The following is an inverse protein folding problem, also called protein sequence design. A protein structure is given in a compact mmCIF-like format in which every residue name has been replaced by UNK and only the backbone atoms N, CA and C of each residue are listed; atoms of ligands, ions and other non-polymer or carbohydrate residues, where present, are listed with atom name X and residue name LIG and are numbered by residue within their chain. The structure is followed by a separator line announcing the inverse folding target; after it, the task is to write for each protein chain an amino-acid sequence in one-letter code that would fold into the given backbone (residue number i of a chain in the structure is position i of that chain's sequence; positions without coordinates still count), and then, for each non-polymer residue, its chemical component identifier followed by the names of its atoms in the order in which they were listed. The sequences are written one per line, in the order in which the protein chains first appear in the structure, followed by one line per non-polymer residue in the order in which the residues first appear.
data_IF_814098737912
#
_entry.id   IF_814098737912
#
_cell.length_a   1.000
_cell.length_b   1.000
_cell.length_c   1.000
_cell.angle_alpha   90.00
_cell.angle_beta   90.00
_cell.angle_gamma   90.00
#
_symmetry.space_group_name_H-M   'P 1'
#
loop_
_entity.id
_entity.type
_entity.pdbx_description
1 polymer ?
#
# COMPACT_ATOMS: atom_id res chain seq x y z
N UNK A 1 2.23 20.70 -18.41
CA UNK A 1 1.12 19.58 -18.72
C UNK A 1 0.88 18.66 -17.35
N UNK A 2 1.72 17.56 -16.94
CA UNK A 2 1.60 16.54 -15.84
C UNK A 2 1.39 17.24 -14.52
N UNK A 3 2.06 18.36 -14.24
CA UNK A 3 1.50 18.96 -13.25
C UNK A 3 -0.14 19.45 -12.80
N UNK A 4 -0.12 20.18 -14.05
CA UNK A 4 -1.77 20.67 -14.21
C UNK A 4 -3.25 19.39 -14.03
N UNK A 5 -2.38 18.19 -14.72
CA UNK A 5 -3.53 17.19 -14.29
C UNK A 5 -3.56 16.73 -13.01
N UNK A 6 -1.86 16.58 -12.35
CA UNK A 6 -1.91 16.37 -11.07
C UNK A 6 -3.00 16.81 -10.36
N UNK A 7 -2.44 18.28 -10.61
CA UNK A 7 -3.07 19.41 -9.59
C UNK A 7 -4.73 19.27 -9.59
N UNK A 8 -5.30 18.94 -10.85
CA UNK A 8 -6.83 18.38 -10.95
C UNK A 8 -7.21 17.42 -10.36
N UNK A 9 -6.55 16.42 -10.86
CA UNK A 9 -6.69 14.81 -9.71
C UNK A 9 -6.91 14.87 -7.98
N UNK A 10 -5.70 15.94 -7.73
CA UNK A 10 -5.83 16.20 -5.98
C UNK A 10 -6.82 17.21 -5.67
N UNK A 11 -6.91 18.29 -6.35
CA UNK A 11 -7.82 19.50 -5.22
C UNK A 11 -8.51 19.32 -6.31
N UNK A 12 -9.03 18.81 -7.40
CA UNK A 12 -10.85 18.77 -8.47
C UNK A 12 -10.72 20.23 -8.99
N UNK A 13 -9.98 21.28 -8.69
CA UNK A 13 -10.17 22.46 -9.41
C UNK A 13 -8.60 23.55 -9.17
N UNK A 14 -8.06 24.10 -10.22
CA UNK A 14 -7.09 25.13 -10.50
C UNK A 14 -7.64 26.28 -10.90
N UNK A 15 -7.05 27.55 -10.38
CA UNK A 15 -7.68 28.80 -11.03
C UNK A 15 -6.16 29.43 -11.56
N UNK A 16 -6.63 29.42 -12.68
CA UNK A 16 -5.83 29.72 -14.06
C UNK A 16 -6.07 31.32 -14.09
N UNK A 17 -5.28 32.20 -14.82
CA UNK A 17 -4.47 33.41 -15.62
C UNK A 17 -4.43 33.00 -16.98
N UNK A 18 -4.95 33.40 -18.15
CA UNK A 18 -4.06 33.06 -19.00
C UNK A 18 -5.16 34.47 -20.39
N UNK A 19 -4.06 34.76 -21.02
CA UNK A 19 -4.55 35.41 -22.29
C UNK A 19 -5.74 34.80 -23.26
N UNK A 20 -6.78 35.74 -23.07
CA UNK A 20 -8.28 35.05 -24.11
C UNK A 20 -8.08 35.84 -25.29
N UNK A 21 -8.93 35.29 -26.42
CA UNK A 21 -8.68 36.08 -27.57
C UNK A 21 -10.18 35.81 -27.68
N UNK A 22 -11.19 35.91 -29.15
CA UNK A 22 -12.69 36.07 -29.22
C UNK A 22 -13.16 34.87 -29.57
N UNK A 23 -12.19 33.84 -29.48
CA UNK A 23 -13.09 32.42 -29.44
C UNK A 23 -13.41 32.14 -28.71
N UNK A 24 -13.12 32.86 -26.85
CA UNK A 24 -14.14 32.87 -25.53
C UNK A 24 -15.12 33.14 -25.68
N UNK A 25 -15.26 34.39 -26.05
CA UNK A 25 -16.58 35.12 -26.46
C UNK A 25 -17.85 34.32 -26.69
N UNK A 26 -17.73 33.04 -27.96
CA UNK A 26 -18.64 32.16 -28.42
C UNK A 26 -18.12 30.76 -28.09
N UNK A 27 -17.71 29.84 -27.73
CA UNK A 27 -17.57 28.12 -27.50
C UNK A 27 -18.50 27.60 -28.84
N UNK A 28 -17.85 27.24 -29.60
CA UNK A 28 -18.67 26.16 -30.44
C UNK A 28 -18.93 24.68 -30.26
N UNK A 29 -20.20 24.18 -30.33
CA UNK A 29 -19.84 22.86 -29.43
C UNK A 29 -19.12 22.43 -28.46
N UNK A 30 -19.08 23.22 -27.18
CA UNK A 30 -18.89 23.12 -26.11
C UNK A 30 -16.91 23.20 -26.07
N UNK A 31 -16.17 23.56 -27.00
CA UNK A 31 -15.23 23.74 -27.03
C UNK A 31 -14.67 25.23 -27.62
N UNK A 32 -13.85 26.22 -27.51
CA UNK A 32 -12.97 27.33 -27.44
C UNK A 32 -12.24 27.32 -28.82
N UNK A 33 -12.62 27.83 -29.92
CA UNK A 33 -12.22 27.99 -31.18
C UNK A 33 -10.79 28.46 -31.30
N UNK A 34 -9.92 28.24 -31.98
CA UNK A 34 -8.73 28.59 -32.04
C UNK A 34 -8.81 30.27 -32.31
N UNK A 35 -8.52 31.51 -32.46
CA UNK A 35 -8.74 32.55 -32.59
C UNK A 35 -6.94 33.72 -32.76
N UNK A 36 -7.21 33.87 -33.66
CA UNK A 36 -6.05 35.03 -33.82
C UNK A 36 -5.25 35.84 -32.62
N UNK A 37 -4.71 36.72 -32.63
CA UNK A 37 -4.15 37.02 -31.69
C UNK A 37 -4.97 37.69 -30.31
N UNK A 38 -4.31 37.22 -29.09
CA UNK A 38 -5.08 37.51 -27.33
C UNK A 38 -5.76 39.20 -27.68
N UNK A 39 -6.46 39.26 -27.06
CA UNK A 39 -6.89 41.12 -26.83
C UNK A 39 -7.37 41.30 -25.47
N UNK A 40 -7.19 40.04 -25.07
CA UNK A 40 -7.26 40.36 -23.01
C UNK A 40 -6.84 39.65 -21.92
N UNK A 41 -6.91 39.76 -21.16
CA UNK A 41 -6.33 39.00 -20.24
C UNK A 41 -7.34 38.33 -19.18
N UNK A 42 -7.82 37.36 -18.85
CA UNK A 42 -9.07 36.23 -17.55
C UNK A 42 -8.22 35.56 -16.70
N UNK A 43 -9.32 35.32 -15.82
CA UNK A 43 -9.30 34.51 -14.86
C UNK A 43 -10.40 33.30 -14.64
N UNK A 44 -10.14 32.26 -14.47
CA UNK A 44 -11.18 31.11 -14.58
C UNK A 44 -10.75 29.62 -14.01
N UNK A 45 -11.39 28.63 -13.74
CA UNK A 45 -11.15 26.90 -13.38
C UNK A 45 -11.10 26.82 -14.35
N UNK A 46 -9.86 25.71 -13.95
CA UNK A 46 -9.98 24.08 -14.83
C UNK A 46 -10.79 23.31 -13.79
N UNK A 47 -11.69 22.98 -14.16
CA UNK A 47 -12.13 21.47 -13.45
C UNK A 47 -11.99 20.02 -14.16
N UNK A 48 -11.68 19.81 -14.95
CA UNK A 48 -10.91 18.52 -15.48
C UNK A 48 -10.33 18.92 -16.96
N UNK A 49 -9.90 17.80 -17.46
CA UNK A 49 -9.42 17.26 -19.04
C UNK A 49 -9.74 16.20 -19.28
N UNK A 50 -8.69 15.67 -20.81
CA UNK A 50 -9.86 15.13 -21.67
C UNK A 50 -8.09 14.76 -22.46
N UNK A 51 -8.25 13.73 -23.31
CA UNK A 51 -7.16 14.22 -24.68
C UNK A 51 -7.13 15.55 -25.15
N UNK A 52 -8.01 15.98 -25.35
CA UNK A 52 -7.69 17.30 -26.47
C UNK A 52 -7.90 18.08 -25.64
N UNK A 53 -7.76 18.83 -24.19
CA UNK A 53 -7.51 19.62 -23.67
C UNK A 53 -8.30 19.99 -22.14
N UNK A 54 -7.92 21.29 -21.61
CA UNK A 54 -8.50 21.41 -20.01
C UNK A 54 -10.21 21.44 -20.26
N UNK A 55 -10.94 20.96 -19.15
CA UNK A 55 -12.21 21.84 -19.43
C UNK A 55 -12.18 23.40 -18.18
N UNK A 56 -12.83 24.34 -18.89
CA UNK A 56 -12.85 25.55 -18.25
C UNK A 56 -14.37 25.53 -17.70
N UNK A 57 -14.47 25.97 -16.48
CA UNK A 57 -15.76 26.35 -15.87
C UNK A 57 -15.24 28.08 -15.62
N UNK A 58 -16.03 28.85 -16.65
CA UNK A 58 -15.88 30.47 -16.83
C UNK A 58 -17.23 31.12 -15.67
N UNK A 59 -16.82 32.54 -15.39
CA UNK A 59 -17.74 33.33 -14.50
C UNK A 59 -18.31 33.95 -15.52
N UNK A 60 -18.33 33.59 -16.75
CA UNK A 60 -19.79 34.52 -17.62
C UNK A 60 -21.06 33.95 -17.62
N UNK A 61 -21.25 33.15 -16.81
CA UNK A 61 -22.68 32.53 -16.78
C UNK A 61 -23.09 31.05 -17.35
N UNK A 62 -24.24 30.45 -16.90
CA UNK A 62 -24.90 28.81 -17.98
C UNK A 62 -25.07 29.53 -19.04
N UNK A 63 -24.87 31.05 -20.11
CA UNK A 63 -25.24 30.57 -21.06
C UNK A 63 -23.60 30.80 -22.13
N UNK A 64 -22.84 30.99 -21.38
CA UNK A 64 -21.53 30.53 -22.14
C UNK A 64 -20.78 28.90 -22.31
N UNK A 65 -20.65 28.64 -23.24
CA UNK A 65 -20.42 27.28 -23.76
C UNK A 65 -21.68 26.22 -23.44
N UNK A 66 -21.18 25.17 -22.76
CA UNK A 66 -22.15 23.93 -22.23
C UNK A 66 -22.73 24.68 -20.72
N UNK A 67 -23.70 25.07 -20.24
CA UNK A 67 -23.82 25.32 -18.80
C UNK A 67 -22.40 26.25 -18.15
N UNK A 68 -21.61 26.47 -18.44
CA UNK A 68 -20.73 27.70 -17.92
C UNK A 68 -19.24 26.99 -18.39
N UNK A 69 -19.00 25.45 -18.99
CA UNK A 69 -18.28 24.94 -19.50
C UNK A 69 -18.08 24.98 -20.79
N UNK A 70 -16.19 24.80 -21.13
CA UNK A 70 -16.17 24.65 -22.12
C UNK A 70 -14.55 23.89 -22.05
N UNK A 71 -14.43 23.22 -23.45
CA UNK A 71 -12.89 22.30 -23.70
C UNK A 71 -11.81 24.05 -24.31
N UNK A 72 -10.96 23.78 -23.35
CA UNK A 72 -9.37 24.78 -23.86
C UNK A 72 -8.53 23.67 -24.38
N UNK A 73 -8.52 23.67 -26.17
CA UNK A 73 -7.20 23.07 -26.31
C UNK A 73 -5.96 23.06 -25.69
N UNK A 74 -5.22 21.69 -25.65
CA UNK A 74 -3.53 22.08 -25.01
C UNK A 74 -2.90 22.26 -25.75
N UNK A 75 -3.15 22.88 -27.49
CA UNK A 75 -2.69 23.62 -28.41
C UNK A 75 -2.57 25.10 -27.73
N UNK A 76 -3.85 26.04 -27.80
CA UNK A 76 -4.32 26.98 -27.25
C UNK A 76 -3.53 27.23 -25.52
N UNK A 77 -3.89 26.70 -24.53
CA UNK A 77 -3.53 26.95 -23.31
C UNK A 77 -2.02 26.75 -23.01
N UNK A 78 -1.20 26.19 -23.99
CA UNK A 78 0.37 26.01 -24.16
C UNK A 78 1.06 27.55 -24.46
N UNK A 79 0.19 28.30 -25.51
CA UNK A 79 0.30 29.50 -25.97
C UNK A 79 0.40 30.45 -25.24
N UNK A 80 -1.11 30.45 -24.59
CA UNK A 80 -2.01 31.38 -23.99
C UNK A 80 -2.01 31.77 -22.08
N UNK A 81 -1.35 30.29 -21.48
CA UNK A 81 -1.63 30.52 -20.15
C UNK A 81 -0.31 31.42 -19.38
N UNK A 82 -0.98 32.18 -18.30
CA UNK A 82 0.52 32.53 -17.58
C UNK A 82 0.39 32.23 -16.35
N UNK A 83 -0.39 31.56 -15.45
CA UNK A 83 -0.33 31.09 -14.14
C UNK A 83 -1.12 30.25 -13.49
N UNK A 84 -1.20 29.33 -12.49
CA UNK A 84 -2.19 28.63 -11.93
C UNK A 84 -1.76 28.56 -10.82
N UNK A 85 -2.81 28.31 -9.83
CA UNK A 85 -3.17 28.46 -8.42
C UNK A 85 -4.14 27.02 -7.93
N UNK A 86 -3.29 26.65 -7.02
CA UNK A 86 -4.37 25.73 -6.27
C UNK A 86 -4.86 26.01 -4.81
N UNK A 87 -5.74 26.32 -4.99
CA UNK A 87 -6.28 26.37 -3.29
C UNK A 87 -6.51 25.30 -2.71
N UNK A 88 -5.74 25.32 -1.29
CA UNK A 88 -6.08 24.46 -0.48
C UNK A 88 -6.89 24.69 0.59
N UNK A 89 -8.70 24.80 0.65
CA UNK A 89 -9.37 25.46 1.41
C UNK A 89 -9.03 24.41 2.99
N UNK A 90 -8.29 24.96 3.97
CA UNK A 90 -8.10 24.41 5.16
C UNK A 90 -9.48 25.02 5.84
N UNK A 91 -10.66 24.10 5.90
CA UNK A 91 -11.84 24.16 6.99
C UNK A 91 -11.49 24.46 8.01
N UNK A 92 -11.22 25.78 8.46
CA UNK A 92 -11.31 26.17 10.08
C UNK A 92 -11.88 25.37 10.94
N UNK A 93 -11.25 24.94 11.68
CA UNK A 93 -11.75 24.03 13.41
C UNK A 93 -13.23 24.68 13.54
N UNK A 94 -14.11 23.58 14.24
CA UNK A 94 -15.45 23.89 14.97
C UNK A 94 -15.12 25.19 15.61
N UNK A 95 -13.78 25.18 15.89
CA UNK A 95 -13.64 26.41 16.85
C UNK A 95 -13.77 27.91 16.59
N UNK A 96 -13.10 28.30 14.95
CA UNK A 96 -13.44 29.48 15.08
C UNK A 96 -14.45 29.88 14.00
N UNK A 97 -15.62 29.08 14.35
CA UNK A 97 -16.55 28.89 13.87
C UNK A 97 -17.98 29.35 14.94
N UNK A 98 -17.11 29.34 16.51
CA UNK A 98 -18.39 29.81 17.39
C UNK A 98 -18.80 28.32 17.80
N UNK A 99 -18.75 27.43 16.94
CA UNK A 99 -20.07 26.26 17.63
C UNK A 99 -18.97 25.51 18.89
N UNK A 100 -20.02 25.96 20.19
CA UNK A 100 -19.69 24.84 20.87
C UNK A 100 -19.93 23.58 20.71
N UNK A 101 -18.71 23.06 20.50
CA UNK A 101 -19.05 21.31 20.86
C UNK A 101 -20.25 20.92 22.17
N UNK A 102 -21.42 20.19 21.16
CA UNK A 102 -22.27 20.12 22.25
C UNK A 102 -21.64 18.96 22.75
N UNK A 103 -21.77 18.70 24.28
CA UNK A 103 -20.49 17.67 24.68
C UNK A 103 -21.75 16.42 24.31
N UNK A 104 -21.37 15.88 23.60
CA UNK A 104 -21.53 14.92 22.70
C UNK A 104 -21.07 13.44 23.93
N UNK A 105 -21.60 12.96 24.48
CA UNK A 105 -21.30 11.69 25.37
C UNK A 105 -20.28 11.08 24.77
N UNK A 106 -18.99 11.28 25.61
CA UNK A 106 -17.62 10.29 25.08
C UNK A 106 -17.74 9.30 24.07
N UNK A 107 -18.33 9.45 23.02
CA UNK A 107 -17.97 8.69 22.12
C UNK A 107 -16.39 8.70 22.29
N UNK A 108 -15.60 7.29 21.81
CA UNK A 108 -14.07 6.76 21.97
C UNK A 108 -13.57 7.96 21.16
N UNK A 109 -12.78 8.56 21.26
CA UNK A 109 -11.93 9.49 20.70
C UNK A 109 -11.50 8.59 19.15
N UNK A 110 -12.33 9.33 18.20
CA UNK A 110 -11.85 8.86 16.86
C UNK A 110 -10.43 8.98 16.81
N UNK A 111 -9.94 8.11 16.14
CA UNK A 111 -8.48 8.20 16.44
C UNK A 111 -8.39 9.79 15.03
N UNK A 112 -7.66 10.42 15.78
CA UNK A 112 -6.87 11.92 14.83
C UNK A 112 -6.92 11.60 12.91
N UNK A 113 -7.39 11.78 12.25
CA UNK A 113 -7.63 11.32 10.75
C UNK A 113 -6.32 12.20 10.23
N UNK A 114 -5.57 10.65 10.34
CA UNK A 114 -4.05 11.53 9.86
C UNK A 114 -4.12 12.01 8.11
N UNK A 115 -3.26 13.23 7.83
CA UNK A 115 -3.81 13.65 6.34
C UNK A 115 -3.35 12.29 5.46
N UNK A 116 -4.49 12.75 4.33
CA UNK A 116 -4.22 11.85 3.34
C UNK A 116 -3.10 12.14 2.26
N UNK A 117 -2.29 11.31 1.96
CA UNK A 117 -1.37 11.37 1.36
C UNK A 117 -1.41 11.32 -0.53
N UNK A 118 -1.31 12.32 -0.96
CA UNK A 118 -1.63 12.61 -2.21
C UNK A 118 -0.82 11.66 -3.39
N UNK A 119 -1.24 10.96 -4.10
CA UNK A 119 -0.55 10.47 -5.27
C UNK A 119 0.55 10.25 -5.91
N UNK A 120 0.45 12.19 -5.97
CA UNK A 120 1.92 12.45 -6.74
C UNK A 120 2.97 12.11 -6.03
N UNK A 121 2.90 12.49 -4.37
CA UNK A 121 3.75 12.21 -3.48
C UNK A 121 4.80 11.22 -3.52
N UNK A 122 3.63 9.72 -3.88
CA UNK A 122 4.09 8.39 -3.93
C UNK A 122 4.14 7.57 -4.99
N UNK A 123 4.26 8.58 -6.29
CA UNK A 123 4.26 8.01 -7.51
C UNK A 123 5.25 7.49 -8.02
N UNK A 124 4.93 6.67 -8.82
CA UNK A 124 6.27 5.32 -9.15
C UNK A 124 6.72 4.54 -8.16
N UNK A 125 6.09 4.52 -6.68
CA UNK A 125 6.86 3.44 -5.55
C UNK A 125 6.03 2.74 -5.54
N UNK A 126 4.83 2.57 -6.38
CA UNK A 126 3.74 1.15 -5.86
C UNK A 126 2.92 1.13 -7.03
N UNK A 127 2.27 -0.13 -6.94
CA UNK A 127 1.28 -0.58 -8.17
C UNK A 127 0.13 -1.01 -6.97
N UNK A 128 -0.94 -0.31 -7.63
CA UNK A 128 -2.36 -0.66 -6.98
C UNK A 128 -3.35 -1.91 -8.06
N UNK A 129 -3.41 -2.71 -7.11
CA UNK A 129 -4.01 -3.81 -7.67
C UNK A 129 -5.51 -4.20 -6.71
N UNK A 130 -5.99 -4.46 -7.54
CA UNK A 130 -7.80 -5.05 -7.31
C UNK A 130 -8.31 -5.87 -8.00
N UNK A 131 -8.91 -7.45 -7.65
CA UNK A 131 -8.88 -8.41 -8.03
C UNK A 131 -8.00 -9.27 -9.23
N UNK A 132 -6.37 -9.02 -8.72
CA UNK A 132 -5.65 -9.12 -9.74
C UNK A 132 -5.53 -8.55 -10.90
N UNK A 133 -5.71 -7.19 -11.02
CA UNK A 133 -5.98 -6.52 -11.89
C UNK A 133 -5.54 -5.15 -11.78
N UNK A 134 -4.61 -4.18 -12.28
CA UNK A 134 -4.55 -2.78 -12.08
C UNK A 134 -5.19 -1.93 -11.61
N UNK A 135 -5.56 -1.60 -10.36
CA UNK A 135 -6.78 -0.31 -10.56
C UNK A 135 -6.44 0.70 -11.18
N UNK A 136 -7.16 0.82 -12.41
CA UNK A 136 -6.97 2.18 -13.14
C UNK A 136 -8.12 3.39 -12.60
N UNK A 137 -8.65 3.25 -11.42
CA UNK A 137 -9.15 4.08 -10.99
C UNK A 137 -9.51 4.55 -9.57
N UNK A 138 -9.82 5.01 -9.18
CA UNK A 138 -9.76 6.11 -7.46
C UNK A 138 -8.70 7.16 -7.27
N UNK A 139 -8.35 7.08 -6.09
CA UNK A 139 -7.22 8.18 -5.79
C UNK A 139 -5.68 7.15 -6.06
N UNK A 140 -5.45 6.28 -5.83
CA UNK A 140 -4.21 5.31 -5.95
C UNK A 140 -4.51 5.19 -7.33
N UNK A 141 -4.90 5.15 -8.49
CA UNK A 141 -4.48 4.07 -9.50
C UNK A 141 -3.14 4.31 -10.06
N UNK A 142 -3.68 2.74 -10.66
CA UNK A 142 -2.32 2.72 -11.43
C UNK A 142 -2.03 1.79 -12.79
N UNK A 143 -1.56 1.98 -13.34
CA UNK A 143 -1.41 1.91 -15.09
C UNK A 143 -0.35 1.02 -15.14
N UNK A 144 -0.42 -0.11 -16.34
CA UNK A 144 0.91 -0.81 -16.69
C UNK A 144 1.42 0.45 -17.50
N UNK A 145 1.29 1.27 -17.54
CA UNK A 145 2.28 2.47 -18.04
C UNK A 145 3.22 3.30 -17.90
N UNK A 146 2.53 3.57 -16.66
CA UNK A 146 3.11 4.37 -15.24
C UNK A 146 4.26 2.80 -14.59
N UNK A 147 3.89 1.96 -14.27
CA UNK A 147 4.84 1.34 -13.77
C UNK A 147 5.85 0.96 -15.09
N UNK A 148 5.95 0.82 -16.76
CA UNK A 148 6.67 0.56 -17.52
C UNK A 148 7.60 2.11 -17.51
N UNK A 149 6.91 3.46 -17.41
CA UNK A 149 7.67 4.53 -17.55
C UNK A 149 8.55 4.72 -16.17
N UNK A 150 8.18 3.69 -15.26
CA UNK A 150 8.83 3.83 -13.84
C UNK A 150 9.69 2.78 -13.64
N UNK A 151 9.56 1.85 -14.07
CA UNK A 151 10.69 0.90 -14.09
C UNK A 151 11.94 1.10 -15.52
N UNK A 152 12.03 1.71 -16.54
CA UNK A 152 12.83 2.84 -17.36
C UNK A 152 13.38 3.43 -16.68
N UNK A 153 12.43 4.29 -15.91
CA UNK A 153 13.25 5.74 -14.97
C UNK A 153 14.38 4.73 -13.94
N UNK A 154 13.86 3.70 -13.41
CA UNK A 154 14.89 3.24 -12.26
C UNK A 154 15.97 2.54 -12.99
N UNK A 155 15.82 1.67 -13.97
CA UNK A 155 17.04 0.91 -14.54
C UNK A 155 17.91 2.03 -15.07
N UNK A 156 17.95 3.04 -15.57
CA UNK A 156 18.37 4.10 -16.27
C UNK A 156 19.03 4.79 -15.28
N UNK A 157 19.15 4.77 -14.03
CA UNK A 157 19.07 5.34 -12.85
C UNK A 157 20.80 4.69 -11.89
N UNK A 158 21.73 5.11 -11.72
CA UNK A 158 22.88 4.75 -11.28
C UNK A 158 22.99 4.87 -9.94
N UNK A 159 22.01 5.53 -9.10
CA UNK A 159 21.75 5.37 -8.02
C UNK A 159 20.79 4.58 -7.07
N UNK A 160 20.52 3.29 -7.37
CA UNK A 160 20.19 2.16 -7.16
C UNK A 160 20.68 0.92 -7.32
N UNK A 161 21.41 0.59 -6.20
CA UNK A 161 21.97 -1.27 -6.50
C UNK A 161 20.61 -2.22 -6.39
N UNK A 162 19.88 -1.82 -5.50
CA UNK A 162 19.34 -2.61 -4.78
C UNK A 162 17.27 -2.02 -5.53
N UNK A 163 16.46 -3.17 -5.54
CA UNK A 163 15.02 -3.40 -6.00
C UNK A 163 14.53 -4.14 -4.70
N UNK A 164 13.66 -3.52 -3.94
CA UNK A 164 12.59 -4.29 -3.14
C UNK A 164 11.43 -3.98 -3.19
N UNK A 165 11.06 -5.27 -2.93
CA UNK A 165 9.26 -5.39 -3.75
C UNK A 165 8.83 -5.88 -1.88
N UNK A 166 7.87 -4.80 -1.67
CA UNK A 166 7.24 -4.50 0.01
C UNK A 166 5.96 -5.26 -0.44
N UNK A 167 5.15 -5.96 0.44
CA UNK A 167 3.64 -6.70 0.03
C UNK A 167 3.27 -6.42 1.50
N UNK A 168 2.14 -5.39 1.60
CA UNK A 168 1.66 -5.36 3.37
C UNK A 168 0.58 -6.19 3.65
N UNK A 169 0.06 -6.38 5.06
CA UNK A 169 -0.85 -7.38 5.15
C UNK A 169 -1.87 -6.89 4.50
N UNK A 170 -3.30 -8.33 4.86
CA UNK A 170 -4.23 -7.87 4.29
C UNK A 170 -5.59 -6.93 4.61
N UNK A 171 -5.29 -6.43 5.76
CA UNK A 171 -6.45 -5.61 6.86
C UNK A 171 -5.62 -3.80 6.30
N UNK A 172 -5.07 -3.48 5.48
CA UNK A 172 -4.58 -2.09 5.21
C UNK A 172 -5.37 -1.63 3.65
N UNK A 173 -5.97 -0.67 4.19
CA UNK A 173 -6.87 0.37 3.57
C UNK A 173 -5.02 0.66 2.47
N UNK A 174 -6.05 1.55 1.15
CA UNK A 174 -5.16 1.93 -0.21
C UNK A 174 -4.35 3.10 1.06
N UNK A 175 -4.84 3.89 1.39
CA UNK A 175 -4.39 5.33 2.50
C UNK A 175 -3.64 4.87 3.71
N UNK A 176 -3.42 3.84 4.23
CA UNK A 176 -2.60 3.19 4.88
C UNK A 176 -1.27 2.77 4.56
N UNK A 177 -1.16 2.16 3.32
CA UNK A 177 -0.15 1.54 2.51
C UNK A 177 0.79 3.01 2.19
N UNK A 178 -0.52 4.19 1.78
CA UNK A 178 -0.25 5.56 0.97
C UNK A 178 1.03 5.79 1.77
N UNK A 179 0.60 5.94 3.57
CA UNK A 179 1.41 6.51 4.73
C UNK A 179 2.65 5.89 4.26
N UNK A 180 2.76 4.63 4.38
CA UNK A 180 3.74 3.79 4.51
C UNK A 180 4.90 3.96 3.88
N UNK A 181 3.95 4.06 2.21
CA UNK A 181 5.24 4.28 1.31
C UNK A 181 5.82 6.05 1.52
N UNK A 182 5.23 6.54 1.85
CA UNK A 182 5.85 7.83 1.98
C UNK A 182 6.79 8.03 2.87
N UNK A 183 6.19 7.50 4.26
CA UNK A 183 7.11 7.21 5.22
C UNK A 183 8.57 6.74 4.92
N UNK A 184 8.65 5.44 4.64
CA UNK A 184 9.48 4.76 4.00
C UNK A 184 10.47 4.74 3.16
N UNK A 185 10.25 5.40 1.91
CA UNK A 185 10.84 5.72 0.65
C UNK A 185 12.24 6.11 0.82
N UNK A 186 12.33 7.84 1.29
CA UNK A 186 13.05 8.08 1.36
C UNK A 186 14.57 7.70 2.39
N UNK A 187 13.85 6.88 3.24
CA UNK A 187 15.17 6.34 4.08
C UNK A 187 15.79 4.61 2.75
N UNK A 188 14.57 4.06 2.26
CA UNK A 188 15.53 3.14 1.28
C UNK A 188 16.21 3.76 0.42
N UNK A 189 15.91 4.90 -0.24
CA UNK A 189 16.35 6.25 -1.18
C UNK A 189 17.63 6.24 -0.94
N UNK A 190 17.64 6.65 0.38
CA UNK A 190 19.04 7.03 0.67
C UNK A 190 20.24 6.48 0.74
N UNK A 191 19.51 4.92 0.87
CA UNK A 191 20.61 3.77 1.18
C UNK A 191 20.72 2.91 -0.48
N UNK A 192 20.28 3.95 -1.15
CA UNK A 192 20.58 3.34 -2.57
C UNK A 192 19.53 2.26 -3.18
N UNK A 193 18.29 1.82 -2.41
CA UNK A 193 17.92 0.85 -2.42
C UNK A 193 16.32 1.78 -3.21
N UNK A 194 15.69 0.86 -4.30
CA UNK A 194 14.39 1.63 -4.69
C UNK A 194 13.09 0.65 -4.28
N UNK A 195 12.32 1.40 -3.17
CA UNK A 195 11.56 0.56 -2.40
C UNK A 195 10.07 0.56 -4.09
N UNK A 196 9.72 -0.21 -3.82
CA UNK A 196 8.73 -0.74 -4.73
C UNK A 196 6.82 -1.47 -4.00
N UNK A 197 6.36 -1.08 -4.07
CA UNK A 197 5.10 -1.59 -2.87
C UNK A 197 3.86 -2.24 -3.85
N UNK A 198 3.37 -3.38 -3.31
CA UNK A 198 2.33 -4.06 -4.04
C UNK A 198 1.14 -3.42 -2.88
N UNK A 199 0.46 -2.54 -3.32
CA UNK A 199 -0.97 -2.00 -2.62
C UNK A 199 -2.07 -3.35 -3.03
N UNK A 200 -2.24 -4.06 -2.65
CA UNK A 200 -3.70 -5.05 -2.90
C UNK A 200 -4.91 -4.93 -2.08
N UNK A 201 -6.39 -4.15 -2.38
CA UNK A 201 -7.21 -3.87 -2.08
C UNK A 201 -7.98 -5.01 -2.23
N UNK A 202 -8.55 -5.56 -1.05
CA UNK A 202 -9.36 -6.69 -1.08
C UNK A 202 -10.59 -6.19 -0.90
N UNK A 203 -10.75 -5.11 -0.77
CA UNK A 203 -12.05 -4.60 -0.40
C UNK A 203 -13.30 -5.51 0.49
N UNK A 204 -12.07 -6.52 1.28
CA UNK A 204 -12.54 -7.19 2.38
C UNK A 204 -12.00 -6.65 4.24
N UNK A 205 -11.19 -5.75 4.00
CA UNK A 205 -10.72 -4.93 4.93
C UNK A 205 -11.75 -4.78 6.19
N UNK A 206 -12.32 -3.62 5.59
CA UNK A 206 -12.66 -2.71 6.35
C UNK A 206 -14.05 -3.85 6.89
N UNK A 207 -14.77 -4.78 5.98
CA UNK A 207 -15.58 -5.23 6.12
C UNK A 207 -15.16 -6.38 7.51
N UNK A 208 -13.74 -7.14 7.03
CA UNK A 208 -13.18 -8.18 8.25
C UNK A 208 -13.59 -7.16 9.16
N UNK A 209 -13.00 -5.92 9.60
CA UNK A 209 -12.41 -5.17 11.03
C UNK A 209 -13.93 -4.75 11.48
N UNK A 210 -14.64 -4.97 10.31
CA UNK A 210 -16.17 -4.37 11.26
C UNK A 210 -17.20 -5.53 11.56
N UNK A 211 -17.09 -6.86 10.81
CA UNK A 211 -17.48 -8.12 11.35
C UNK A 211 -16.99 -8.61 12.56
N UNK A 212 -15.88 -8.36 12.69
CA UNK A 212 -14.94 -8.77 14.36
C UNK A 212 -15.02 -7.51 15.16
N UNK A 213 -15.19 -6.53 14.98
CA UNK A 213 -15.69 -5.56 15.87
C UNK A 213 -16.99 -6.08 16.23
N UNK A 214 -18.18 -6.21 15.65
CA UNK A 214 -19.78 -6.17 16.14
C UNK A 214 -19.62 -7.56 16.82
N UNK A 215 -19.18 -8.64 16.16
CA UNK A 215 -19.21 -9.54 16.67
C UNK A 215 -18.15 -9.97 17.93
N UNK A 216 -17.57 -9.50 18.27
CA UNK A 216 -16.79 -9.13 19.91
C UNK A 216 -17.91 -8.44 20.66
N UNK A 217 -18.01 -7.14 20.05
CA UNK A 217 -19.24 -6.24 21.52
C UNK A 217 -20.01 -7.18 21.37
N UNK A 218 -21.20 -7.91 20.26
CA UNK A 218 -22.68 -9.01 20.44
C UNK A 218 -21.69 -10.18 21.81
N UNK A 219 -20.47 -10.32 21.59
CA UNK A 219 -19.87 -11.43 22.49
C UNK A 219 -19.95 -10.99 23.99
N UNK A 220 -19.13 -10.01 24.13
CA UNK A 220 -19.01 -9.63 25.17
C UNK A 220 -20.55 -9.08 26.40
N UNK A 221 -21.21 -8.69 25.44
CA UNK A 221 -22.71 -8.49 26.09
C UNK A 221 -23.41 -9.24 26.48
N UNK A 222 -22.93 -10.82 25.65
CA UNK A 222 -23.36 -12.15 26.15
C UNK A 222 -23.11 -12.94 27.36
N UNK A 223 -21.78 -12.31 27.26
CA UNK A 223 -20.47 -13.24 28.02
C UNK A 223 -20.13 -13.02 29.36
N UNK A 224 -20.48 -11.59 29.87
CA UNK A 224 -20.69 -10.85 30.93
C UNK A 224 -18.87 -10.63 31.92
N UNK A 225 -18.14 -10.68 31.13
CA UNK A 225 -16.36 -10.99 31.69
C UNK A 225 -15.38 -11.42 31.19
N UNK A 226 -14.04 -10.87 31.32
CA UNK A 226 -13.00 -11.28 30.40
C UNK A 226 -11.89 -12.61 30.87
N UNK A 227 -12.63 -13.27 29.92
CA UNK A 227 -11.93 -14.57 30.29
C UNK A 227 -11.39 -15.36 28.89
N UNK A 228 -10.85 -16.55 29.01
CA UNK A 228 -10.54 -17.24 27.51
C UNK A 228 -11.14 -18.08 27.14
N UNK A 229 -12.43 -17.79 27.92
CA UNK A 229 -13.86 -18.36 27.51
C UNK A 229 -14.67 -17.35 26.78
N UNK A 230 -14.42 -16.09 26.77
CA UNK A 230 -15.04 -15.28 25.87
C UNK A 230 -14.20 -15.21 24.54
N UNK A 231 -12.95 -15.67 24.43
CA UNK A 231 -11.83 -15.56 23.07
C UNK A 231 -12.06 -16.88 22.45
N UNK A 232 -12.62 -17.93 22.94
CA UNK A 232 -13.56 -18.90 22.09
C UNK A 232 -14.58 -18.95 21.74
N UNK A 233 -15.67 -18.28 22.53
CA UNK A 233 -16.48 -17.78 21.91
C UNK A 233 -16.85 -16.80 20.55
N UNK A 234 -15.89 -15.92 20.66
CA UNK A 234 -15.54 -14.94 19.92
C UNK A 234 -15.13 -15.89 18.76
N UNK A 235 -14.32 -16.72 18.41
CA UNK A 235 -13.65 -17.42 17.84
C UNK A 235 -14.88 -18.14 16.87
N UNK A 236 -15.61 -18.88 17.97
CA UNK A 236 -16.85 -19.80 17.28
C UNK A 236 -17.71 -19.06 16.76
N UNK A 237 -17.82 -17.77 17.01
CA UNK A 237 -18.92 -16.83 16.10
C UNK A 237 -18.61 -15.93 14.83
N UNK A 238 -17.30 -15.84 14.53
CA UNK A 238 -16.28 -15.59 13.88
C UNK A 238 -16.19 -16.36 12.36
N UNK A 239 -16.58 -17.88 13.27
CA UNK A 239 -16.21 -18.99 12.17
C UNK A 239 -16.29 -18.96 10.70
N UNK A 240 -17.60 -18.86 10.73
CA UNK A 240 -18.70 -19.08 9.57
C UNK A 240 -18.25 -17.74 8.16
N UNK A 241 -18.81 -16.50 8.85
CA UNK A 241 -17.60 -15.44 8.05
C UNK A 241 -16.83 -15.26 7.99
N UNK A 242 -15.93 -15.06 8.89
CA UNK A 242 -14.78 -14.94 8.79
C UNK A 242 -13.67 -16.10 7.84
N UNK A 243 -14.39 -17.03 7.92
CA UNK A 243 -13.44 -18.46 6.92
C UNK A 243 -13.84 -17.77 5.88
N UNK A 244 -15.03 -17.39 5.38
CA UNK A 244 -15.19 -16.81 3.75
C UNK A 244 -14.48 -15.41 3.37
N UNK A 245 -14.56 -14.31 4.16
CA UNK A 245 -13.65 -13.41 3.83
C UNK A 245 -11.97 -13.58 3.58
N UNK A 246 -11.61 -14.41 4.53
CA UNK A 246 -9.92 -14.60 4.44
C UNK A 246 -10.00 -15.52 3.41
N UNK A 247 -10.77 -16.64 3.23
CA UNK A 247 -10.21 -16.97 1.68
C UNK A 247 -10.74 -16.39 0.40
N UNK A 248 -10.94 -15.22 0.39
CA UNK A 248 -11.52 -14.05 -0.74
C UNK A 248 -9.79 -13.88 -0.59
N UNK A 249 -9.71 -12.57 0.26
CA UNK A 249 -8.52 -12.19 0.93
C UNK A 249 -7.17 -12.94 0.45
N UNK A 250 -7.16 -14.48 0.61
CA UNK A 250 -5.93 -15.45 0.13
C UNK A 250 -5.85 -15.19 -1.72
N UNK A 251 -7.30 -15.21 -1.83
CA UNK A 251 -7.70 -15.56 -3.42
C UNK A 251 -7.35 -14.74 -4.56
N UNK A 252 -7.19 -13.16 -3.77
CA UNK A 252 -7.00 -11.68 -3.97
C UNK A 252 -5.74 -11.56 -4.39
N UNK A 253 -4.76 -12.08 -3.07
CA UNK A 253 -3.74 -12.22 -2.69
C UNK A 253 -2.56 -13.54 -3.64
N UNK A 254 -3.78 -14.48 -4.11
CA UNK A 254 -2.99 -15.28 -5.35
C UNK A 254 -3.11 -14.67 -6.71
N UNK A 255 -4.37 -14.13 -7.00
CA UNK A 255 -4.41 -13.45 -8.49
C UNK A 255 -3.75 -12.13 -8.72
N UNK A 256 -3.19 -11.74 -7.92
CA UNK A 256 -2.39 -10.21 -7.81
C UNK A 256 -1.15 -10.97 -8.12
N UNK A 257 -0.41 -12.07 -7.71
CA UNK A 257 0.57 -13.07 -8.05
C UNK A 257 0.51 -14.06 -8.98
N UNK A 258 -0.09 -13.91 -9.44
CA UNK A 258 -0.67 -15.08 -10.64
C UNK A 258 -0.01 -14.52 -12.04
N UNK A 259 0.30 -15.54 -13.21
CA UNK A 259 1.15 -15.40 -14.27
C UNK A 259 0.53 -14.44 -15.06
N UNK A 260 -0.67 -13.75 -14.82
CA UNK A 260 -1.58 -12.87 -15.62
C UNK A 260 -1.84 -11.57 -14.36
N UNK A 261 -1.15 -11.64 -13.40
CA UNK A 261 -1.46 -10.91 -12.34
C UNK A 261 -0.91 -9.32 -12.44
N UNK A 262 -1.45 -8.98 -11.92
CA UNK A 262 -1.05 -7.29 -12.07
C UNK A 262 0.55 -6.57 -11.30
N UNK A 263 0.40 -7.78 -10.12
CA UNK A 263 1.78 -7.32 -9.11
C UNK A 263 2.76 -8.01 -10.09
N UNK A 264 2.77 -9.36 -10.30
CA UNK A 264 3.60 -10.32 -11.56
C UNK A 264 3.99 -9.81 -12.42
N UNK A 265 3.13 -8.51 -13.39
CA UNK A 265 3.70 -8.08 -14.66
C UNK A 265 4.08 -6.91 -14.06
N UNK A 266 3.93 -6.15 -13.24
CA UNK A 266 4.28 -4.69 -12.70
C UNK A 266 6.04 -5.46 -12.09
N UNK A 267 6.30 -6.12 -11.78
CA UNK A 267 7.61 -6.82 -11.23
C UNK A 267 8.34 -7.63 -12.58
N UNK A 268 7.85 -8.26 -13.79
CA UNK A 268 8.28 -8.81 -14.68
C UNK A 268 8.41 -7.39 -15.64
N UNK A 269 8.22 -6.30 -15.80
CA UNK A 269 8.51 -4.78 -16.31
C UNK A 269 9.58 -4.13 -15.62
N UNK A 270 10.00 -4.11 -14.24
CA UNK A 270 11.19 -4.19 -13.77
C UNK A 270 12.69 -4.68 -13.89
N UNK A 271 12.18 -6.81 -13.98
CA UNK A 271 13.25 -7.21 -14.39
C UNK A 271 13.87 -7.48 -15.84
N UNK A 272 12.90 -7.12 -16.73
CA UNK A 272 12.82 -7.04 -18.10
C UNK A 272 13.76 -5.40 -18.26
N UNK A 273 13.50 -4.36 -18.04
CA UNK A 273 14.48 -3.80 -18.12
C UNK A 273 16.00 -3.36 -17.21
N UNK A 274 16.09 -3.75 -16.03
CA UNK A 274 17.13 -4.36 -15.69
C UNK A 274 17.92 -5.64 -16.00
N UNK A 275 17.14 -6.47 -16.94
CA UNK A 275 18.17 -7.13 -17.55
C UNK A 275 18.59 -6.95 -18.83
N UNK A 276 18.01 -5.94 -19.53
CA UNK A 276 18.41 -5.70 -20.60
C UNK A 276 18.68 -4.07 -21.00
N UNK A 277 19.54 -3.17 -19.87
CA UNK A 277 19.69 -1.78 -20.22
C UNK A 277 20.45 -1.32 -19.37
N UNK A 278 21.87 -2.25 -18.64
CA UNK A 278 22.78 -1.96 -17.85
C UNK A 278 23.14 -2.87 -16.41
N UNK A 279 22.82 -1.58 -15.18
CA UNK A 279 23.17 -2.33 -14.22
C UNK A 279 22.59 -3.14 -13.70
N UNK A 280 22.66 -4.21 -13.45
CA UNK A 280 21.83 -5.37 -12.75
C UNK A 280 22.08 -5.01 -11.06
N UNK A 281 20.61 -4.64 -10.65
CA UNK A 281 20.14 -4.56 -9.46
C UNK A 281 19.88 -5.69 -8.84
N UNK A 282 20.13 -5.62 -7.57
CA UNK A 282 19.55 -6.79 -6.77
C UNK A 282 18.14 -6.88 -6.11
N UNK A 283 17.75 -7.97 -6.43
CA UNK A 283 15.88 -8.05 -5.74
C UNK A 283 15.90 -8.85 -4.45
N UNK A 284 15.22 -7.71 -3.80
CA UNK A 284 14.76 -8.59 -2.12
C UNK A 284 13.30 -8.17 -2.24
N UNK A 285 12.82 -9.22 -1.22
CA UNK A 285 11.36 -9.03 -1.01
C UNK A 285 10.89 -8.88 0.63
N UNK A 286 9.76 -8.16 0.82
CA UNK A 286 9.54 -8.06 2.03
C UNK A 286 7.86 -8.10 2.32
N UNK A 287 7.46 -9.00 3.38
CA UNK A 287 6.36 -9.18 3.77
C UNK A 287 5.58 -9.12 4.68
N UNK A 288 4.37 -8.49 5.44
CA UNK A 288 3.94 -8.78 6.29
C UNK A 288 2.71 -9.12 6.41
N UNK A 289 2.38 -10.12 7.30
CA UNK A 289 1.01 -11.15 7.93
C UNK A 289 0.75 -11.53 6.19
N UNK A 290 -0.53 -11.22 5.77
CA UNK A 290 -0.86 -12.04 4.30
C UNK A 290 0.05 -11.61 3.43
N UNK A 291 1.10 -10.71 3.11
CA UNK A 291 2.02 -10.79 2.48
C UNK A 291 2.93 -12.07 1.91
N UNK A 292 3.01 -12.90 3.30
CA UNK A 292 3.97 -14.25 3.62
C UNK A 292 2.69 -14.80 2.46
N UNK A 293 1.64 -14.77 2.38
CA UNK A 293 0.88 -15.77 1.57
C UNK A 293 1.29 -15.33 0.31
N UNK A 294 0.87 -13.78 -0.35
CA UNK A 294 1.06 -13.36 -1.72
C UNK A 294 2.48 -13.42 -2.38
N UNK A 295 3.41 -12.84 -1.28
CA UNK A 295 5.21 -13.49 -2.17
C UNK A 295 4.94 -15.13 -1.97
N UNK A 296 4.70 -15.87 -1.31
CA UNK A 296 4.95 -17.53 -1.49
C UNK A 296 3.69 -17.77 -2.74
N UNK A 297 2.94 -17.08 -3.34
CA UNK A 297 2.37 -16.92 -4.98
C UNK A 297 3.10 -16.72 -5.62
N UNK A 298 3.50 -15.10 -5.84
CA UNK A 298 4.57 -14.45 -6.44
C UNK A 298 6.03 -16.14 -6.76
N UNK A 299 6.09 -16.01 -5.79
CA UNK A 299 7.41 -17.31 -6.05
C UNK A 299 7.73 -19.00 -6.16
N UNK A 300 5.89 -18.84 -6.71
CA UNK A 300 5.42 -20.03 -7.42
C UNK A 300 4.83 -19.74 -8.88
N UNK A 301 4.80 -18.72 -9.15
CA UNK A 301 4.74 -18.00 -10.56
C UNK A 301 5.72 -17.93 -10.99
N UNK A 302 6.58 -17.67 -10.23
CA UNK A 302 8.59 -17.34 -10.84
C UNK A 302 9.52 -18.67 -11.10
N UNK A 303 8.73 -19.94 -10.28
CA UNK A 303 9.61 -20.91 -9.89
C UNK A 303 10.55 -21.36 -11.33
N UNK A 304 10.08 -21.40 -12.52
CA UNK A 304 10.58 -21.61 -13.67
C UNK A 304 11.29 -20.89 -14.65
N UNK A 305 11.23 -19.67 -13.64
CA UNK A 305 12.37 -18.40 -13.73
C UNK A 305 13.44 -19.00 -13.61
N UNK A 306 14.97 -18.28 -14.47
CA UNK A 306 16.32 -18.32 -13.83
C UNK A 306 16.18 -16.97 -13.59
N UNK A 307 16.12 -16.72 -12.30
CA UNK A 307 16.01 -15.28 -11.14
C UNK A 307 16.60 -15.48 -10.30
N UNK A 308 17.60 -15.03 -9.46
CA UNK A 308 18.46 -14.87 -8.05
C UNK A 308 17.50 -13.55 -7.18
N UNK A 309 16.70 -13.79 -6.11
CA UNK A 309 16.41 -12.95 -5.30
C UNK A 309 17.17 -13.23 -3.98
N UNK A 310 17.86 -11.89 -3.92
CA UNK A 310 19.15 -11.36 -2.33
C UNK A 310 18.82 -12.23 -1.16
N UNK A 311 17.44 -11.25 -1.05
CA UNK A 311 16.96 -11.67 0.66
C UNK A 311 15.57 -11.45 0.67
N UNK A 312 14.47 -12.59 1.28
CA UNK A 312 13.02 -12.30 1.97
C UNK A 312 13.13 -12.35 3.04
N UNK A 313 12.39 -11.07 3.32
CA UNK A 313 11.94 -10.96 5.15
C UNK A 313 10.64 -11.04 5.09
N UNK A 314 9.98 -11.54 6.28
CA UNK A 314 8.51 -12.14 6.23
C UNK A 314 8.49 -11.37 8.08
N UNK A 315 7.47 -10.55 8.13
CA UNK A 315 7.26 -10.19 9.48
C UNK A 315 5.85 -10.86 9.85
N UNK A 316 5.64 -11.43 11.26
CA UNK A 316 4.57 -12.31 11.30
C UNK A 316 3.51 -12.84 10.17
N UNK A 317 4.36 -13.59 9.26
CA UNK A 317 3.34 -14.43 7.96
C UNK A 317 2.15 -14.66 8.85
N UNK A 318 0.82 -14.69 7.97
CA UNK A 318 -0.49 -15.16 7.93
C UNK A 318 -0.36 -16.44 7.21
N UNK A 319 0.68 -17.01 6.83
CA UNK A 319 0.46 -18.09 5.59
C UNK A 319 0.64 -19.39 6.71
N UNK A 320 0.26 -20.74 6.35
CA UNK A 320 0.07 -21.90 6.85
C UNK A 320 1.34 -22.39 6.56
N UNK A 321 2.21 -23.12 7.72
CA UNK A 321 3.47 -24.11 7.29
C UNK A 321 3.66 -24.66 6.09
N UNK A 322 2.65 -25.81 5.42
CA UNK A 322 1.89 -26.31 4.55
C UNK A 322 2.74 -25.39 3.55
N UNK A 323 1.59 -24.04 2.72
CA UNK A 323 2.36 -23.10 2.50
C UNK A 323 3.38 -22.35 2.21
N UNK A 324 4.08 -22.61 3.16
CA UNK A 324 5.33 -22.21 3.34
C UNK A 324 5.89 -23.11 2.91
N UNK A 325 6.35 -24.39 3.29
CA UNK A 325 7.24 -25.86 3.09
C UNK A 325 6.64 -25.72 1.21
N UNK A 326 5.82 -25.49 0.86
CA UNK A 326 5.23 -25.46 -0.85
C UNK A 326 5.59 -24.82 -1.70
N UNK A 327 6.00 -23.77 -1.17
CA UNK A 327 6.42 -22.29 -2.16
C UNK A 327 7.67 -21.45 -1.99
N UNK A 328 8.14 -21.70 0.03
CA UNK A 328 9.43 -21.15 0.17
C UNK A 328 10.77 -21.81 0.04
N UNK A 329 10.21 -23.13 0.41
CA UNK A 329 11.71 -24.25 0.90
C UNK A 329 12.53 -24.54 -0.53
N UNK A 330 11.07 -24.61 -1.70
CA UNK A 330 11.56 -25.41 -2.44
C UNK A 330 13.20 -24.47 -3.91
N UNK A 331 12.43 -23.40 -3.10
CA UNK A 331 13.19 -22.12 -3.67
C UNK A 331 14.68 -21.50 -3.14
N UNK A 332 14.39 -22.03 -1.80
CA UNK A 332 15.97 -22.08 -0.53
C UNK A 332 17.29 -22.82 -1.38
N UNK A 333 16.65 -24.11 -1.95
CA UNK A 333 17.77 -24.71 -2.38
C UNK A 333 18.20 -24.25 -3.65
N UNK A 334 19.63 -23.79 -4.13
CA UNK A 334 20.14 -23.55 -5.09
C UNK A 334 19.94 -24.78 -6.21
N UNK A 335 19.08 -24.08 -7.54
CA UNK A 335 18.57 -24.84 -8.43
C UNK A 335 18.64 -24.36 -10.01
N UNK A 336 18.59 -25.19 -11.03
CA UNK A 336 18.04 -24.14 -12.11
C UNK A 336 17.10 -23.39 -11.79
N UNK A 337 16.54 -22.61 -12.08
CA UNK A 337 15.55 -21.88 -12.06
C UNK A 337 15.45 -20.49 -11.00
N UNK A 338 14.45 -20.67 -10.51
CA UNK A 338 14.26 -19.37 -8.92
C UNK A 338 15.57 -19.97 -8.00
N UNK A 339 15.92 -19.09 -7.38
CA UNK A 339 16.38 -18.95 -6.13
C UNK A 339 16.48 -17.99 -5.14
N UNK A 340 16.52 -18.77 -4.52
CA UNK A 340 16.14 -17.66 -2.86
C UNK A 340 17.58 -17.89 -2.28
N UNK A 341 18.22 -16.61 -1.92
CA UNK A 341 19.55 -16.95 -1.35
C UNK A 341 19.78 -16.81 0.28
N UNK A 342 18.66 -15.41 1.09
CA UNK A 342 18.79 -15.06 2.14
C UNK A 342 16.98 -15.19 2.94
N UNK A 343 16.53 -16.11 3.23
CA UNK A 343 15.46 -15.83 3.95
C UNK A 343 15.65 -15.25 5.99
N UNK A 344 14.63 -14.60 5.82
CA UNK A 344 14.64 -14.20 7.54
C UNK A 344 12.63 -14.15 7.84
N UNK A 345 12.32 -14.64 8.86
CA UNK A 345 10.89 -14.21 9.57
C UNK A 345 11.05 -14.25 11.25
N UNK A 346 10.05 -12.89 10.67
CA UNK A 346 10.22 -11.96 12.31
C UNK A 346 8.64 -12.67 13.03
N UNK A 347 9.10 -13.21 13.73
CA UNK A 347 7.77 -13.19 14.94
C UNK A 347 7.57 -12.76 16.14
N UNK A 348 6.75 -12.01 16.77
CA UNK A 348 6.22 -12.09 18.49
C UNK A 348 6.48 -13.68 19.33
N UNK A 349 6.97 -14.05 20.49
CA UNK A 349 7.01 -14.69 21.33
C UNK A 349 5.14 -15.20 21.43
N UNK A 350 5.31 -16.35 21.62
CA UNK A 350 3.49 -16.67 22.14
C UNK A 350 3.37 -15.81 23.36
N UNK A 351 4.32 -15.67 24.30
CA UNK A 351 3.40 -14.86 25.31
C UNK A 351 2.65 -13.20 24.46
N UNK A 352 3.78 -12.87 23.66
CA UNK A 352 3.25 -11.41 23.25
C UNK A 352 2.26 -11.73 22.56
N UNK A 353 1.76 -12.44 21.48
CA UNK A 353 0.73 -12.91 20.82
C UNK A 353 -0.32 -12.94 21.49
N UNK A 354 -0.23 -13.46 22.84
CA UNK A 354 -0.98 -13.67 23.72
C UNK A 354 -2.08 -12.14 24.67
N UNK A 355 -0.62 -11.64 24.50
CA UNK A 355 -1.22 -10.12 25.20
C UNK A 355 -1.50 -9.40 24.27
N UNK A 356 -1.28 -9.72 22.81
CA UNK A 356 -1.73 -8.58 22.07
C UNK A 356 -3.42 -8.27 21.70
N UNK A 357 -4.08 -7.72 21.37
CA UNK A 357 -5.55 -7.89 21.45
C UNK A 357 -5.96 -7.11 19.90
N UNK A 358 -7.05 -7.53 18.95
CA UNK A 358 -7.51 -7.24 17.61
C UNK A 358 -8.71 -6.52 18.20
N UNK A 359 -8.72 -5.53 17.96
CA UNK A 359 -10.32 -4.34 17.90
C UNK A 359 -9.99 -4.08 19.55
N UNK A 360 -9.47 -4.41 20.34
CA UNK A 360 -9.24 -4.22 22.22
C UNK A 360 -10.31 -5.16 22.76
N UNK A 361 -10.92 -6.14 22.08
CA UNK A 361 -12.07 -7.04 22.86
C UNK A 361 -11.42 -8.39 22.29
N UNK A 362 -11.12 -9.15 21.27
CA UNK A 362 -10.40 -10.29 21.40
C UNK A 362 -8.80 -10.18 21.55
N UNK A 363 -8.37 -11.16 23.09
CA UNK A 363 -7.05 -10.89 23.74
C UNK A 363 -5.91 -11.75 23.27
N UNK A 364 -6.08 -11.54 21.85
CA UNK A 364 -4.45 -12.49 21.38
C UNK A 364 -4.71 -11.76 20.05
N UNK A 365 -3.50 -12.20 19.69
CA UNK A 365 -3.16 -11.59 17.78
C UNK A 365 -3.87 -11.86 16.62
N UNK A 366 -4.31 -11.33 15.66
CA UNK A 366 -4.62 -11.49 14.29
C UNK A 366 -3.92 -12.74 14.26
N UNK A 367 -2.98 -13.45 14.48
CA UNK A 367 -2.56 -14.62 13.95
C UNK A 367 -3.56 -15.90 14.54
N UNK A 368 -3.80 -15.59 15.75
CA UNK A 368 -4.30 -16.59 16.69
C UNK A 368 -5.84 -16.73 16.42
N UNK A 369 -6.59 -15.44 15.75
CA UNK A 369 -7.76 -15.53 15.33
C UNK A 369 -7.78 -15.74 13.81
N UNK A 370 -6.79 -15.61 12.78
CA UNK A 370 -6.80 -16.50 11.80
C UNK A 370 -6.58 -17.78 11.81
N UNK A 371 -6.02 -18.58 12.59
CA UNK A 371 -5.71 -19.64 12.82
C UNK A 371 -6.64 -20.48 13.41
N UNK A 372 -7.56 -19.93 14.96
CA UNK A 372 -8.68 -20.86 15.17
C UNK A 372 -10.14 -20.40 14.69
N UNK A 373 -9.60 -19.36 13.97
CA UNK A 373 -11.58 -19.07 13.46
C UNK A 373 -11.81 -18.70 11.86
N UNK A 374 -10.86 -18.55 11.17
CA UNK A 374 -11.15 -18.13 9.81
C UNK A 374 -9.98 -19.17 8.76
N UNK A 375 -9.16 -19.60 9.48
CA UNK A 375 -8.61 -20.80 8.38
C UNK A 375 -9.82 -22.26 8.58
N UNK A 376 -10.39 -22.96 7.68
CA UNK A 376 -10.66 -23.92 7.71
C UNK A 376 -10.72 -25.11 8.62
N UNK A 377 -10.18 -25.55 9.23
CA UNK A 377 -9.62 -25.82 10.01
C UNK A 377 -8.87 -25.29 11.46
N UNK A 378 -9.65 -25.31 12.57
CA UNK A 378 -9.19 -24.41 14.08
C UNK A 378 -7.76 -25.11 14.04
N UNK A 379 -7.02 -24.09 14.38
CA UNK A 379 -5.53 -24.69 14.98
C UNK A 379 -5.32 -24.57 14.20
N UNK A 380 -5.06 -23.61 12.30
CA UNK A 380 -3.83 -24.45 11.40
C UNK A 380 -2.61 -23.86 11.63
N UNK A 381 -1.86 -24.75 11.91
CA UNK A 381 -0.34 -23.88 11.70
C UNK A 381 0.20 -22.94 10.89
N UNK A 382 0.53 -21.58 11.44
CA UNK A 382 0.68 -20.52 10.83
C UNK A 382 2.36 -20.14 10.95
N UNK A 383 3.45 -20.09 10.11
CA UNK A 383 4.87 -19.79 10.51
C UNK A 383 5.14 -18.74 10.50
N UNK A 384 3.88 -17.30 11.26
CA UNK A 384 4.36 -16.00 11.93
C UNK A 384 4.12 -16.51 13.35
N UNK A 385 3.33 -17.84 13.94
CA UNK A 385 3.58 -17.68 15.13
C UNK A 385 4.48 -18.90 16.00
N UNK A 386 4.88 -18.48 16.79
CA UNK A 386 6.25 -18.74 17.19
C UNK A 386 6.18 -20.61 17.80
N UNK A 387 4.90 -21.23 18.42
CA UNK A 387 4.56 -22.01 19.06
C UNK A 387 4.84 -23.29 17.45
N UNK A 388 4.38 -22.81 16.56
CA UNK A 388 4.55 -23.47 15.03
C UNK A 388 5.73 -23.28 14.37
N UNK A 389 6.68 -22.38 14.69
CA UNK A 389 7.58 -21.89 13.42
C UNK A 389 8.91 -22.25 14.28
N UNK A 390 8.85 -23.04 15.46
CA UNK A 390 9.98 -23.33 16.14
C UNK A 390 10.08 -24.65 15.65
N UNK A 391 9.49 -25.39 14.56
CA UNK A 391 9.25 -26.81 14.38
C UNK A 391 9.11 -26.60 12.68
N UNK A 392 9.47 -25.68 11.97
CA UNK A 392 9.45 -24.97 10.63
C UNK A 392 10.81 -25.76 10.09
N UNK A 393 10.58 -26.49 9.03
CA UNK A 393 11.83 -27.09 8.18
C UNK A 393 12.56 -25.45 8.12
N UNK A 394 13.81 -26.02 7.61
CA UNK A 394 15.10 -25.18 7.38
C UNK A 394 15.88 -25.79 6.52
N UNK A 395 16.35 -25.11 5.47
CA UNK A 395 17.16 -25.70 4.04
C UNK A 395 18.08 -25.13 4.41
N UNK A 396 19.41 -25.68 4.87
CA UNK A 396 21.18 -24.63 5.23
C UNK A 396 21.05 -23.74 5.94
N UNK A 397 20.04 -23.82 7.39
CA UNK A 397 20.27 -23.13 8.13
C UNK A 397 19.17 -21.98 7.57
N UNK A 398 18.23 -22.15 6.78
CA UNK A 398 17.26 -20.97 6.20
C UNK A 398 15.82 -21.44 6.31
N UNK A 399 15.13 -20.76 6.58
CA UNK A 399 14.79 -19.08 7.33
C UNK A 399 15.44 -18.99 8.45
N UNK A 400 16.34 -17.56 8.74
CA UNK A 400 16.36 -17.63 10.28
C UNK A 400 15.39 -16.72 10.73
N UNK A 401 15.11 -17.26 12.34
CA UNK A 401 14.00 -16.97 12.76
C UNK A 401 14.42 -16.21 14.08
N UNK A 402 13.40 -15.01 13.77
CA UNK A 402 13.63 -13.91 14.41
C UNK A 402 12.69 -13.54 15.90
N UNK A 403 13.17 -13.99 16.65
CA UNK A 403 11.27 -13.89 17.69
C UNK A 403 11.43 -12.68 18.94
N UNK A 404 10.15 -11.84 18.82
CA UNK A 404 10.54 -10.52 19.45
C UNK A 404 9.99 -10.89 20.91
N UNK A 405 10.84 -10.51 22.16
CA UNK A 405 10.32 -10.38 23.22
C UNK A 405 9.42 -8.69 24.21
N UNK A 406 10.06 -8.20 22.91
CA UNK A 406 8.83 -6.80 22.85
C UNK A 406 10.51 -5.87 23.97
N UNK A 407 11.38 -6.09 23.79
CA UNK A 407 11.98 -5.57 24.95
C UNK A 407 13.96 -5.81 24.32
N UNK A 408 14.35 -6.66 24.42
CA UNK A 408 15.69 -7.10 24.35
C UNK A 408 16.16 -7.45 22.77
N UNK A 409 15.35 -8.14 22.00
CA UNK A 409 15.73 -8.56 20.32
C UNK A 409 16.63 -7.48 19.59
N UNK A 410 17.40 -7.45 19.30
CA UNK A 410 18.74 -7.13 18.41
C UNK A 410 18.10 -7.05 16.66
N UNK A 411 17.21 -7.99 16.32
CA UNK A 411 16.29 -8.05 14.97
C UNK A 411 15.23 -7.53 15.57
N UNK A 412 14.65 -7.51 16.25
CA UNK A 412 13.23 -7.24 16.46
C UNK A 412 12.83 -6.86 17.74
N UNK A 413 11.75 -5.73 17.82
CA UNK A 413 11.62 -5.45 19.08
C UNK A 413 10.24 -5.02 19.32
N UNK A 414 9.50 -5.55 18.31
CA UNK A 414 7.65 -5.51 17.71
C UNK A 414 7.04 -6.13 19.53
N UNK A 415 5.93 -5.39 19.79
CA UNK A 415 5.35 -5.80 20.73
C UNK A 415 4.08 -6.14 20.10
N UNK A 416 3.25 -5.77 18.62
CA UNK A 416 2.21 -6.40 18.39
C UNK A 416 2.35 -6.81 17.25
N UNK A 417 1.07 -7.83 16.58
CA UNK A 417 0.83 -8.17 15.19
C UNK A 417 1.23 -6.86 13.97
N UNK A 418 0.96 -5.58 14.47
CA UNK A 418 0.96 -4.87 12.97
C UNK A 418 1.51 -3.90 13.52
N UNK A 419 2.70 -4.70 14.47
CA UNK A 419 4.29 -3.03 15.39
C UNK A 419 5.10 -3.85 14.30
N UNK A 420 5.35 -4.53 13.50
CA UNK A 420 6.91 -4.84 12.94
C UNK A 420 7.51 -4.04 11.94
N UNK A 421 6.64 -3.36 10.81
CA UNK A 421 7.21 -2.23 10.21
C UNK A 421 6.72 -1.04 10.40
N UNK A 422 6.39 -0.59 12.02
CA UNK A 422 7.08 0.69 12.68
C UNK A 422 8.04 0.21 13.93
N UNK A 423 8.71 -0.75 14.05
CA UNK A 423 9.93 -0.90 14.89
C UNK A 423 11.04 -0.87 13.89
N UNK A 424 11.81 0.10 14.81
CA UNK A 424 12.98 0.44 13.78
C UNK A 424 13.98 -0.42 13.87
N UNK A 425 14.03 -1.50 15.16
CA UNK A 425 14.61 -2.54 14.86
C UNK A 425 14.81 -3.58 13.70
N UNK A 426 13.36 -3.72 13.71
CA UNK A 426 13.03 -4.79 12.98
C UNK A 426 13.23 -4.28 11.00
N UNK A 427 12.88 -2.76 11.33
CA UNK A 427 13.25 -2.31 9.94
C UNK A 427 14.46 -1.80 9.72
N UNK A 428 15.63 -1.64 10.49
CA UNK A 428 17.32 -1.75 10.24
C UNK A 428 17.24 -2.92 9.87
N UNK A 429 16.92 -4.15 10.87
CA UNK A 429 17.65 -5.50 10.48
C UNK A 429 17.16 -5.96 8.80
N UNK A 430 15.67 -5.71 8.61
CA UNK A 430 15.83 -5.76 7.75
C UNK A 430 16.98 -4.92 6.08
N UNK A 431 16.76 -4.07 6.75
CA UNK A 431 17.70 -2.84 5.77
C UNK A 431 19.20 -3.14 6.22
N UNK A 432 19.75 -3.92 6.97
CA UNK A 432 21.28 -4.56 6.48
C UNK A 432 21.41 -5.41 6.02
N UNK A 433 20.32 -6.07 6.21
CA UNK A 433 19.82 -7.25 5.17
C UNK A 433 20.39 -7.27 3.63
N UNK A 434 19.38 -6.34 3.66
CA UNK A 434 19.04 -5.74 2.04
C UNK A 434 20.89 -5.21 1.44
N UNK A 435 21.22 -4.97 2.61
CA UNK A 435 22.73 -4.32 1.82
C UNK A 435 24.06 -4.44 1.92
N UNK A 436 23.53 -5.99 2.78
CA UNK A 436 24.94 -7.09 3.38
C UNK A 436 25.96 -6.22 3.81
N UNK A 437 25.32 -5.14 5.00
CA UNK A 437 25.89 -4.18 5.92
C UNK A 437 25.40 -3.25 6.37
N UNK A 438 25.79 -2.47 7.40
CA UNK A 438 25.64 -0.61 8.02
C UNK A 438 24.94 0.23 6.62
N UNK A 439 23.44 0.29 7.20
CA UNK A 439 22.77 1.06 6.26
C UNK A 439 23.89 3.05 6.75
N UNK A 440 23.61 3.32 5.31
CA UNK A 440 23.76 4.73 5.73
C UNK A 440 22.86 5.89 6.22
N UNK A 441 21.79 5.79 6.69
CA UNK A 441 20.73 6.20 6.76
C UNK A 441 19.77 5.42 7.47
N UNK A 442 20.23 5.12 9.18
CA UNK A 442 18.82 4.04 9.58
C UNK A 442 17.57 4.70 10.24
N UNK A 443 16.35 4.30 10.08
CA UNK A 443 14.80 4.12 10.44
C UNK A 443 15.12 4.65 11.73
N UNK A 444 14.66 5.56 11.66
CA UNK A 444 14.11 6.06 13.99
C UNK A 444 12.66 5.83 13.64
N UNK A 445 11.92 5.86 15.30
CA UNK A 445 10.88 6.30 15.31
C UNK A 445 9.96 7.30 14.46
N UNK A 446 10.32 8.10 13.87
CA UNK A 446 10.03 9.04 13.74
C UNK A 446 9.51 9.12 11.95
N UNK A 447 10.51 8.42 11.55
CA UNK A 447 10.49 7.54 10.08
C UNK A 447 9.35 6.46 10.03
N UNK A 448 8.97 6.01 10.73
CA UNK A 448 7.98 4.80 10.98
C UNK A 448 6.94 5.10 11.62
N UNK A 449 6.31 6.08 11.56
CA UNK A 449 4.90 7.02 12.37
C UNK A 449 4.25 7.48 11.76
N UNK A 450 3.43 6.50 10.62
CA UNK A 450 2.05 6.68 9.50
C UNK A 450 0.91 6.28 10.41
#
# INVERSE_FOLDING_TARGET
MSHYHAALDEAGAVVVSARVHKGWDEPVNGVIPPHGEPDGGHAFALVGYDERGFWVQNSWGRRWGEEGLALWSYEDWIENVWDAWVFRVALPTPQIFGLRARQAKRMPQEAERRPKVPRSRIAGHFVHVDDGRYAERGRYWSTPFDVEQTARLVAASDKYDHLLLYVHGGLNSPEESARRIDAMRDVFKANGIYPFHVMYDTGLAEELKDVIRRKCVEAEGRVGGFSDWTDRFIEGVLRGGGTLLWEEMKKDAHQAFAASGAATDALERFLRRLHGGGKPMKLHLVGHSTGGVALGALLRTLKRRKLEIETCSLMAPACTLEWYERNYLPVLRKRRGLWLKEMAVYNLEDRLERDDNVVRIYRKSLLYLVSNAFERQRGRPLLGMEKFSRQAPVVDGRPAFHYSDGVSGDATRATSHGGFDNDPWTMNHILRRVLDGPPRRPFTAADLDY
#
